data_IF_513289285889
#
_entry.id   IF_513289285889
#
_cell.length_a   1.000
_cell.length_b   1.000
_cell.length_c   1.000
_cell.angle_alpha   90.00
_cell.angle_beta   90.00
_cell.angle_gamma   90.00
#
_symmetry.space_group_name_H-M   'P 1'
#
loop_
_entity.id
_entity.type
_entity.pdbx_description
1 polymer ?
#
# COMPACT_ATOMS: atom_id res chain seq x y z
N UNK A 1 -27.36 13.33 33.83
CA UNK A 1 -26.89 14.43 32.63
C UNK A 1 -26.52 13.46 31.53
N UNK A 2 -27.26 12.84 30.74
CA UNK A 2 -27.29 12.31 29.64
C UNK A 2 -25.69 12.94 28.49
N UNK A 3 -24.47 12.47 28.86
CA UNK A 3 -23.47 12.75 27.90
C UNK A 3 -23.87 12.41 26.65
N UNK A 4 -23.63 13.72 26.32
CA UNK A 4 -23.72 13.68 24.84
C UNK A 4 -22.35 13.62 23.81
N UNK A 5 -22.25 12.59 22.99
CA UNK A 5 -20.65 11.58 22.56
C UNK A 5 -21.17 12.46 20.95
N UNK A 6 -20.07 13.57 21.20
CA UNK A 6 -19.48 14.28 19.87
C UNK A 6 -19.97 13.08 18.04
N UNK A 7 -20.40 13.63 17.40
CA UNK A 7 -20.53 13.18 15.94
C UNK A 7 -19.40 12.33 15.10
N UNK A 8 -18.50 13.04 15.39
CA UNK A 8 -16.78 12.93 15.04
C UNK A 8 -16.01 12.06 15.58
N UNK A 9 -16.91 11.71 17.02
CA UNK A 9 -16.27 10.21 17.91
C UNK A 9 -16.92 9.07 17.83
N UNK A 10 -18.17 9.48 17.39
CA UNK A 10 -19.44 8.28 17.11
C UNK A 10 -18.99 7.75 15.38
N UNK A 11 -18.66 8.80 14.63
CA UNK A 11 -17.92 7.80 13.42
C UNK A 11 -16.69 7.51 13.31
N UNK A 12 -15.79 7.82 14.43
CA UNK A 12 -14.48 7.26 14.36
C UNK A 12 -14.74 6.06 15.22
N UNK A 13 -15.65 5.27 16.28
CA UNK A 13 -16.04 4.44 16.56
C UNK A 13 -16.63 3.28 15.44
N UNK A 14 -17.46 4.09 14.99
CA UNK A 14 -18.37 3.40 13.80
C UNK A 14 -16.68 2.53 12.06
N UNK A 15 -16.16 3.90 12.24
CA UNK A 15 -15.14 3.60 11.28
C UNK A 15 -14.23 1.88 12.00
N UNK A 16 -14.35 1.98 13.03
CA UNK A 16 -13.25 1.01 13.76
C UNK A 16 -14.05 0.29 14.04
N UNK A 17 -15.57 -0.12 14.05
CA UNK A 17 -16.15 -1.06 13.83
C UNK A 17 -16.52 -1.82 12.98
N UNK A 18 -16.29 -1.43 11.56
CA UNK A 18 -17.04 -1.86 10.42
C UNK A 18 -15.80 -1.39 9.48
N UNK A 19 -14.29 -1.52 9.87
CA UNK A 19 -13.18 -1.54 9.08
C UNK A 19 -13.24 -2.99 8.98
N UNK A 20 -13.41 -3.38 7.61
CA UNK A 20 -13.20 -5.17 7.00
C UNK A 20 -11.62 -5.44 6.67
N UNK A 21 -11.14 -5.41 7.91
CA UNK A 21 -9.94 -5.39 7.99
C UNK A 21 -9.43 -6.64 6.92
N UNK A 22 -10.20 -7.74 7.00
CA UNK A 22 -9.78 -9.36 6.30
C UNK A 22 -10.77 -9.67 4.87
N UNK A 23 -9.85 -10.04 3.94
CA UNK A 23 -10.50 -10.21 2.55
C UNK A 23 -11.50 -11.38 3.20
N UNK A 24 -11.17 -12.23 3.99
CA UNK A 24 -12.20 -13.49 4.13
C UNK A 24 -12.85 -13.47 5.19
N UNK A 25 -13.31 -12.28 5.61
CA UNK A 25 -14.29 -11.56 6.63
C UNK A 25 -15.79 -12.24 6.00
N UNK A 26 -16.57 -13.03 6.43
CA UNK A 26 -17.76 -13.64 5.77
C UNK A 26 -18.86 -12.17 5.55
N UNK A 27 -19.30 -12.04 4.25
CA UNK A 27 -19.80 -11.17 3.94
C UNK A 27 -21.35 -10.94 4.46
N UNK A 28 -22.02 -12.53 4.70
CA UNK A 28 -23.31 -12.06 5.88
C UNK A 28 -22.79 -11.53 7.11
N UNK A 29 -21.54 -12.12 8.04
CA UNK A 29 -21.46 -11.35 9.46
C UNK A 29 -21.31 -10.06 9.41
N UNK A 30 -20.62 -9.21 7.89
CA UNK A 30 -19.70 -7.99 8.06
C UNK A 30 -21.77 -7.42 8.06
N UNK A 31 -21.86 -7.96 6.73
CA UNK A 31 -23.96 -7.24 7.08
C UNK A 31 -24.36 -7.22 8.00
N UNK A 32 -24.29 -8.28 8.88
CA UNK A 32 -24.86 -8.23 10.12
C UNK A 32 -24.02 -7.10 11.08
N UNK A 33 -23.29 -6.87 11.46
CA UNK A 33 -22.74 -6.05 12.13
C UNK A 33 -23.02 -4.34 11.76
N UNK A 34 -23.11 -4.71 10.50
CA UNK A 34 -23.72 -3.24 10.10
C UNK A 34 -25.49 -2.69 9.44
N UNK A 35 -25.94 -4.13 9.78
CA UNK A 35 -27.30 -3.70 9.98
C UNK A 35 -27.77 -3.48 11.69
N UNK A 36 -27.04 -4.30 12.50
CA UNK A 36 -27.06 -4.16 14.31
C UNK A 36 -26.40 -2.55 14.27
N UNK A 37 -25.40 -1.90 13.86
CA UNK A 37 -25.40 -0.39 14.17
C UNK A 37 -26.74 0.61 13.50
N UNK A 38 -27.13 0.11 12.64
CA UNK A 38 -28.17 0.79 11.76
C UNK A 38 -29.56 1.05 12.60
N UNK A 39 -29.55 -0.45 13.29
CA UNK A 39 -30.83 -0.52 14.07
C UNK A 39 -31.03 0.37 15.77
N UNK A 40 -29.76 0.45 15.75
CA UNK A 40 -29.45 1.30 17.35
C UNK A 40 -30.65 2.83 17.31
N UNK A 41 -30.86 3.65 16.87
CA UNK A 41 -31.08 4.68 16.67
C UNK A 41 -31.64 5.53 14.82
N UNK A 42 -32.44 6.12 14.35
CA UNK A 42 -32.87 7.22 13.40
C UNK A 42 -31.48 7.48 13.47
N UNK A 43 -30.86 8.92 14.39
CA UNK A 43 -29.50 9.42 14.06
C UNK A 43 -28.30 9.06 13.58
N UNK A 44 -28.07 7.23 14.28
CA UNK A 44 -27.27 6.33 14.14
C UNK A 44 -27.32 6.18 12.84
N UNK A 45 -28.22 5.49 12.31
CA UNK A 45 -28.85 5.11 10.85
C UNK A 45 -28.36 5.99 10.06
N UNK A 46 -28.80 7.05 9.93
CA UNK A 46 -28.03 8.19 9.29
C UNK A 46 -27.40 9.21 8.90
N UNK A 47 -26.19 8.68 10.48
CA UNK A 47 -25.05 8.89 10.02
C UNK A 47 -23.64 7.97 9.89
N UNK A 48 -24.45 6.27 10.42
CA UNK A 48 -23.73 5.03 9.81
C UNK A 48 -23.69 5.02 8.40
N UNK A 49 -24.99 5.04 7.52
CA UNK A 49 -25.33 4.54 6.36
C UNK A 49 -24.21 5.16 4.96
N UNK A 50 -24.15 6.67 5.46
CA UNK A 50 -23.13 6.62 4.28
C UNK A 50 -21.46 6.29 4.30
N UNK A 51 -20.91 6.45 5.86
CA UNK A 51 -19.98 5.66 6.17
C UNK A 51 -19.65 4.20 5.73
N UNK A 52 -20.41 3.46 5.63
CA UNK A 52 -21.05 2.14 5.25
C UNK A 52 -20.27 1.62 4.37
N UNK A 53 -20.74 2.77 2.83
CA UNK A 53 -19.94 2.74 1.36
C UNK A 53 -19.18 3.50 0.99
N UNK A 54 -18.11 4.22 1.99
CA UNK A 54 -17.19 4.99 1.70
C UNK A 54 -15.86 4.00 1.19
N UNK A 55 -16.49 2.71 1.66
CA UNK A 55 -14.99 2.03 1.29
C UNK A 55 -15.52 0.66 1.01
N UNK A 56 -15.28 0.54 -0.41
CA UNK A 56 -15.53 -0.92 -0.99
C UNK A 56 -15.19 -2.07 -1.25
N UNK A 57 -14.23 -3.00 0.16
CA UNK A 57 -13.51 -4.55 -0.08
C UNK A 57 -14.09 -5.51 -1.30
N UNK A 58 -13.74 -6.01 -2.41
CA UNK A 58 -14.45 -7.58 -2.87
C UNK A 58 -13.46 -7.60 -3.30
N UNK A 59 -13.21 -9.41 -3.16
CA UNK A 59 -12.70 -10.49 -3.58
C UNK A 59 -12.46 -10.53 -5.48
N UNK A 60 -13.39 -10.79 -5.66
CA UNK A 60 -13.82 -11.12 -7.34
C UNK A 60 -14.46 -9.93 -8.00
N UNK A 61 -14.75 -10.01 -8.90
CA UNK A 61 -15.93 -9.06 -10.14
C UNK A 61 -16.57 -9.50 -9.86
N UNK A 62 -17.06 -11.00 -9.72
CA UNK A 62 -18.21 -11.10 -9.43
C UNK A 62 -18.69 -11.14 -7.95
N UNK A 63 -18.07 -10.96 -7.01
CA UNK A 63 -18.87 -9.98 -5.84
C UNK A 63 -18.98 -8.85 -5.79
N UNK A 64 -18.06 -8.49 -6.81
CA UNK A 64 -18.47 -6.97 -6.79
C UNK A 64 -20.38 -6.40 -7.70
N UNK A 65 -20.05 -7.90 -8.64
CA UNK A 65 -21.53 -8.07 -9.48
C UNK A 65 -22.86 -8.33 -8.18
N UNK A 66 -22.30 -8.60 -7.02
CA UNK A 66 -23.32 -9.22 -6.02
C UNK A 66 -23.99 -8.51 -5.63
N UNK A 67 -22.84 -7.55 -5.01
CA UNK A 67 -23.01 -5.97 -4.18
C UNK A 67 -23.91 -4.70 -4.99
N UNK A 68 -23.03 -4.91 -6.39
CA UNK A 68 -23.89 -3.59 -7.26
C UNK A 68 -25.17 -3.68 -7.54
N UNK A 69 -25.45 -4.83 -7.50
CA UNK A 69 -26.65 -5.97 -8.52
C UNK A 69 -26.72 -5.92 -10.03
N UNK A 70 -26.40 -6.95 -10.36
CA UNK A 70 -26.46 -7.00 -11.68
C UNK A 70 -27.49 -6.31 -12.32
N UNK A 71 -27.13 -5.90 -13.25
CA UNK A 71 -28.02 -4.59 -13.83
C UNK A 71 -27.93 -3.00 -13.24
N UNK A 72 -27.10 -2.90 -12.10
CA UNK A 72 -26.66 -1.96 -11.43
C UNK A 72 -28.31 -1.22 -10.86
N UNK A 73 -29.30 -2.33 -9.77
CA UNK A 73 -29.84 -2.38 -8.97
C UNK A 73 -29.83 -1.93 -7.98
N UNK A 74 -28.78 -1.83 -7.56
CA UNK A 74 -28.12 -1.71 -6.36
C UNK A 74 -26.69 -0.37 -6.24
N UNK A 75 -26.60 0.34 -7.34
CA UNK A 75 -26.27 1.44 -7.53
C UNK A 75 -26.51 2.35 -6.78
N UNK A 76 -27.28 2.84 -6.61
CA UNK A 76 -27.75 4.02 -5.28
C UNK A 76 -26.93 4.05 -3.68
N UNK A 77 -26.86 2.44 -3.85
CA UNK A 77 -25.68 2.10 -2.61
C UNK A 77 -24.63 2.39 -2.92
N UNK A 78 -23.90 2.29 -3.85
CA UNK A 78 -22.42 2.38 -3.82
C UNK A 78 -21.96 3.41 -5.07
N UNK A 79 -23.09 4.31 -5.06
CA UNK A 79 -22.49 5.46 -5.64
C UNK A 79 -21.50 6.42 -4.49
N UNK A 80 -21.60 5.80 -3.70
CA UNK A 80 -20.91 6.97 -2.58
C UNK A 80 -19.30 6.26 -2.39
N UNK A 81 -19.03 5.60 -3.24
CA UNK A 81 -17.81 4.37 -2.72
C UNK A 81 -16.54 5.69 -2.87
N UNK A 82 -15.64 6.03 -2.39
CA UNK A 82 -14.25 6.55 -2.54
C UNK A 82 -13.39 6.03 -2.66
N UNK A 83 -13.33 5.30 -2.02
CA UNK A 83 -12.32 3.88 -1.82
C UNK A 83 -12.86 2.54 -2.43
N UNK A 84 -12.33 1.78 -3.30
CA UNK A 84 -12.67 0.46 -3.53
C UNK A 84 -10.82 -0.13 -3.63
N UNK A 85 -11.09 -1.60 -2.97
CA UNK A 85 -9.94 -2.57 -3.06
C UNK A 85 -10.36 -3.64 -3.40
N UNK A 86 -9.45 -4.71 -4.39
CA UNK A 86 -10.40 -5.25 -5.73
C UNK A 86 -8.88 -6.92 -5.09
N UNK A 87 -9.26 -7.84 -4.87
CA UNK A 87 -8.46 -8.79 -5.22
C UNK A 87 -8.49 -9.68 -3.62
N UNK A 88 -7.23 -10.63 -3.88
CA UNK A 88 -7.10 -11.10 -4.60
C UNK A 88 -7.33 -12.35 -5.20
N UNK A 89 -7.80 -12.09 -6.83
CA UNK A 89 -8.49 -13.07 -6.92
C UNK A 89 -7.66 -14.52 -7.56
N UNK A 90 -7.86 -15.70 -6.69
CA UNK A 90 -6.74 -16.79 -6.62
C UNK A 90 -7.57 -17.98 -8.02
N UNK A 91 -8.21 -17.36 -8.85
CA UNK A 91 -9.31 -18.56 -10.29
C UNK A 91 -8.52 -17.77 -11.48
N UNK A 92 -7.86 -18.72 -11.87
CA UNK A 92 -7.95 -18.50 -13.59
C UNK A 92 -9.44 -18.71 -14.59
N UNK A 93 -10.13 -18.03 -13.71
CA UNK A 93 -11.52 -17.38 -14.11
C UNK A 93 -11.14 -16.63 -15.56
N UNK A 94 -12.11 -16.34 -16.66
CA UNK A 94 -12.26 -15.50 -17.47
C UNK A 94 -12.19 -13.99 -16.96
N UNK A 95 -11.05 -13.41 -16.97
CA UNK A 95 -10.82 -11.94 -16.40
C UNK A 95 -10.87 -10.97 -17.35
N UNK A 96 -11.91 -10.45 -16.68
CA UNK A 96 -13.13 -9.43 -17.93
C UNK A 96 -12.40 -7.97 -17.04
N UNK A 97 -12.17 -6.57 -17.84
CA UNK A 97 -11.86 -5.62 -17.70
C UNK A 97 -12.77 -4.50 -16.61
N UNK A 98 -12.56 -4.93 -15.41
CA UNK A 98 -13.41 -4.59 -14.04
C UNK A 98 -13.51 -3.30 -14.29
N UNK A 99 -12.49 -2.78 -14.83
CA UNK A 99 -12.47 -0.80 -14.66
C UNK A 99 -13.61 -0.13 -15.63
N UNK A 100 -14.25 -0.90 -16.91
CA UNK A 100 -15.44 -0.68 -17.32
C UNK A 100 -16.45 0.11 -15.87
N UNK A 101 -16.62 -1.01 -15.43
CA UNK A 101 -17.78 -1.56 -14.44
C UNK A 101 -17.47 -0.44 -12.98
N UNK A 102 -16.51 -0.26 -12.13
CA UNK A 102 -16.05 0.72 -11.45
C UNK A 102 -16.30 1.64 -12.16
N UNK A 103 -16.21 2.22 -13.12
CA UNK A 103 -16.86 3.52 -13.76
C UNK A 103 -17.71 3.86 -13.48
N UNK A 104 -18.75 2.81 -14.44
CA UNK A 104 -20.03 3.13 -14.72
C UNK A 104 -20.68 3.17 -12.66
N UNK A 105 -20.17 2.42 -11.75
CA UNK A 105 -20.93 2.12 -10.85
C UNK A 105 -20.39 3.13 -9.37
N UNK A 106 -19.46 3.33 -9.54
CA UNK A 106 -18.75 4.03 -8.36
C UNK A 106 -17.84 5.45 -9.18
N UNK A 107 -19.01 6.35 -9.12
CA UNK A 107 -18.56 7.72 -9.69
C UNK A 107 -17.71 8.72 -8.67
N UNK A 108 -17.57 8.39 -7.54
CA UNK A 108 -17.21 9.05 -6.24
C UNK A 108 -15.30 8.61 -5.99
N UNK A 109 -15.22 7.99 -6.82
CA UNK A 109 -13.82 6.63 -6.12
C UNK A 109 -12.66 7.95 -6.39
N UNK A 110 -11.92 7.84 -5.22
CA UNK A 110 -11.12 8.49 -5.52
C UNK A 110 -9.61 7.79 -5.00
N UNK A 111 -9.77 6.53 -4.42
CA UNK A 111 -8.54 6.01 -4.23
C UNK A 111 -8.85 4.45 -4.64
N UNK A 112 -8.34 3.89 -5.37
CA UNK A 112 -8.62 2.67 -5.91
C UNK A 112 -6.66 1.73 -5.69
N UNK A 113 -7.46 0.26 -5.15
CA UNK A 113 -6.81 -0.88 -4.57
C UNK A 113 -6.91 -2.02 -5.07
N UNK A 114 -5.79 -2.45 -5.90
CA UNK A 114 -6.14 -3.75 -6.93
C UNK A 114 -5.10 -5.01 -6.82
N UNK A 115 -4.98 -6.00 -5.46
CA UNK A 115 -4.04 -6.87 -6.22
C UNK A 115 -4.58 -8.13 -7.18
N UNK A 116 -4.20 -8.58 -8.59
CA UNK A 116 -3.97 -8.61 -9.29
C UNK A 116 -5.56 -9.16 -9.12
N UNK A 117 -6.67 -8.07 -9.39
CA UNK A 117 -7.85 -7.77 -9.66
C UNK A 117 -8.39 -7.57 -11.73
N UNK A 118 -9.25 -8.49 -11.81
CA UNK A 118 -9.89 -8.25 -13.19
C UNK A 118 -8.83 -8.85 -14.06
N UNK A 119 -7.86 -8.28 -14.35
CA UNK A 119 -6.71 -8.43 -16.06
C UNK A 119 -5.26 -8.98 -14.92
N UNK A 120 -4.65 -9.82 -15.87
CA UNK A 120 -3.21 -9.53 -15.23
C UNK A 120 -1.82 -9.21 -15.67
N UNK A 121 -2.16 -8.17 -16.49
CA UNK A 121 -2.01 -7.31 -16.85
C UNK A 121 -2.60 -5.65 -16.75
N UNK A 122 -2.16 -4.62 -16.69
CA UNK A 122 -2.89 -3.55 -16.44
C UNK A 122 -2.47 -2.04 -17.36
N UNK A 123 -3.03 -1.48 -18.10
CA UNK A 123 -2.53 -0.14 -18.50
C UNK A 123 -3.26 0.85 -17.82
N UNK A 124 -2.23 1.71 -17.55
CA UNK A 124 -2.69 2.70 -16.43
C UNK A 124 -3.47 3.74 -17.40
N UNK A 125 -3.39 3.92 -18.48
CA UNK A 125 -4.26 4.56 -19.19
C UNK A 125 -5.98 4.30 -18.83
N UNK A 126 -6.57 3.19 -18.07
CA UNK A 126 -8.06 2.87 -18.17
C UNK A 126 -8.23 3.30 -16.76
N UNK A 127 -7.25 3.88 -16.16
CA UNK A 127 -7.98 5.16 -14.99
C UNK A 127 -8.09 6.77 -15.46
N UNK A 128 -7.54 6.93 -16.79
CA UNK A 128 -7.50 8.20 -17.24
C UNK A 128 -9.32 8.72 -16.82
N UNK A 129 -10.15 7.80 -16.60
CA UNK A 129 -11.60 8.59 -17.25
C UNK A 129 -12.14 8.49 -15.03
N UNK A 130 -11.31 8.68 -14.34
CA UNK A 130 -11.12 8.48 -13.16
C UNK A 130 -11.21 9.90 -12.63
N UNK A 131 -11.90 11.21 -12.64
CA UNK A 131 -11.61 12.23 -12.64
C UNK A 131 -11.56 12.65 -11.44
N UNK A 132 -11.68 12.33 -10.39
CA UNK A 132 -10.89 11.98 -8.74
C UNK A 132 -10.05 11.35 -8.32
N UNK A 133 -9.62 10.46 -8.98
CA UNK A 133 -8.45 9.58 -8.47
C UNK A 133 -7.26 10.22 -8.19
N UNK A 134 -7.18 10.16 -6.41
CA UNK A 134 -5.97 10.51 -6.09
C UNK A 134 -5.20 9.56 -5.51
N UNK A 135 -5.22 8.36 -5.38
CA UNK A 135 -4.55 7.25 -5.13
C UNK A 135 -5.04 6.14 -5.80
N UNK A 136 -3.68 5.45 -6.27
CA UNK A 136 -3.65 4.01 -7.04
C UNK A 136 -2.64 3.20 -6.54
N UNK A 137 -3.47 1.67 -6.44
CA UNK A 137 -2.16 1.01 -5.72
C UNK A 137 -2.35 -0.50 -6.78
N UNK A 138 -1.32 -0.65 -7.05
CA UNK A 138 -1.36 -1.88 -7.86
C UNK A 138 -0.48 -3.05 -7.38
N UNK A 139 -0.81 -4.22 -7.24
CA UNK A 139 -0.27 -5.58 -6.48
C UNK A 139 0.00 -6.34 -7.38
N UNK A 140 0.86 -7.29 -7.70
CA UNK A 140 0.56 -8.26 -8.80
C UNK A 140 0.67 -8.84 -9.96
N UNK A 141 0.73 -7.16 -10.86
CA UNK A 141 0.57 -7.60 -12.03
C UNK A 141 1.72 -8.04 -12.11
N UNK A 142 1.55 -8.74 -13.68
CA UNK A 142 2.80 -9.67 -14.41
C UNK A 142 3.68 -8.78 -15.58
N UNK A 143 2.55 -7.55 -15.62
CA UNK A 143 2.75 -6.28 -16.80
C UNK A 143 2.41 -5.04 -16.95
N UNK A 144 3.00 -4.11 -16.71
CA UNK A 144 2.33 -2.66 -16.78
C UNK A 144 2.51 -2.28 -17.99
N UNK A 145 1.55 -1.66 -19.09
CA UNK A 145 1.91 -1.49 -20.35
C UNK A 145 2.11 0.17 -20.36
N UNK A 146 2.77 0.34 -21.24
CA UNK A 146 3.21 1.94 -21.23
C UNK A 146 1.91 2.50 -21.84
N UNK A 147 2.04 3.78 -21.08
CA UNK A 147 0.79 4.84 -21.19
C UNK A 147 0.88 5.49 -22.46
N UNK A 148 -0.01 6.31 -23.17
CA UNK A 148 -0.12 6.19 -24.37
C UNK A 148 0.29 7.69 -23.93
N UNK A 149 1.02 8.26 -25.29
CA UNK A 149 1.52 9.74 -25.48
C UNK A 149 0.50 10.63 -25.10
N UNK A 150 0.53 11.85 -24.19
CA UNK A 150 0.18 12.68 -23.87
C UNK A 150 -0.79 12.26 -23.04
N UNK A 151 -1.02 11.19 -22.25
CA UNK A 151 -2.33 10.87 -21.35
C UNK A 151 -1.61 11.63 -19.77
N UNK A 152 -2.76 11.88 -19.20
CA UNK A 152 -2.45 12.77 -17.89
C UNK A 152 -3.06 12.06 -16.93
N UNK A 153 -2.82 11.51 -15.70
CA UNK A 153 -3.63 11.09 -14.78
C UNK A 153 -3.50 12.71 -13.64
N UNK A 154 -4.10 13.55 -13.63
CA UNK A 154 -4.24 15.04 -13.38
C UNK A 154 -4.67 15.07 -11.75
N UNK A 155 -5.21 14.16 -11.37
CA UNK A 155 -5.10 14.53 -9.75
C UNK A 155 -4.26 13.46 -8.91
N UNK A 156 -3.59 12.79 -9.57
CA UNK A 156 -2.67 11.42 -8.78
C UNK A 156 -2.10 11.94 -7.86
N UNK A 157 -2.50 11.73 -5.95
CA UNK A 157 -1.01 12.46 -5.49
C UNK A 157 -0.38 11.04 -4.79
N UNK A 158 -1.11 10.15 -4.98
CA UNK A 158 -0.21 8.70 -4.79
C UNK A 158 -0.36 7.11 -5.71
N UNK A 159 0.90 7.21 -5.73
CA UNK A 159 0.97 5.77 -6.34
C UNK A 159 1.69 4.53 -5.86
N UNK A 160 1.49 3.62 -5.76
CA UNK A 160 1.62 2.37 -5.17
C UNK A 160 1.97 1.32 -6.19
N UNK A 161 3.27 0.45 -6.53
CA UNK A 161 3.65 -0.13 -6.84
C UNK A 161 4.12 -1.81 -6.82
N UNK A 162 3.63 -2.66 -6.52
CA UNK A 162 3.99 -3.54 -5.49
C UNK A 162 4.45 -4.90 -6.00
N UNK A 163 5.11 -5.70 -6.35
CA UNK A 163 5.44 -7.07 -7.26
C UNK A 163 4.68 -6.90 -8.81
N UNK A 164 5.00 -5.73 -9.46
CA UNK A 164 4.62 -5.54 -10.68
C UNK A 164 5.83 -5.38 -11.59
N UNK A 165 5.62 -6.03 -12.50
CA UNK A 165 6.77 -5.47 -13.35
C UNK A 165 6.27 -4.99 -15.14
N UNK A 166 7.01 -4.05 -15.16
CA UNK A 166 7.23 -2.65 -16.49
C UNK A 166 8.56 -2.80 -17.16
N UNK A 167 8.22 -2.47 -18.54
CA UNK A 167 9.71 -2.14 -19.07
C UNK A 167 10.27 -0.56 -18.16
N UNK A 168 11.41 -0.15 -18.16
CA UNK A 168 11.77 1.19 -17.78
C UNK A 168 11.54 2.55 -17.97
N UNK A 169 11.13 2.42 -19.49
CA UNK A 169 10.67 3.60 -19.75
C UNK A 169 9.07 3.86 -19.50
N UNK A 170 8.15 2.75 -19.51
CA UNK A 170 7.07 2.54 -18.66
C UNK A 170 7.32 3.38 -17.34
N UNK A 171 8.00 2.74 -16.66
CA UNK A 171 8.07 3.59 -15.16
C UNK A 171 8.86 4.93 -15.12
N UNK A 172 9.70 5.09 -15.77
CA UNK A 172 10.35 6.58 -16.07
C UNK A 172 8.63 7.49 -17.07
N UNK A 173 8.36 7.01 -17.81
CA UNK A 173 7.10 7.70 -18.28
C UNK A 173 5.95 8.23 -16.97
N UNK A 174 5.45 7.20 -16.31
CA UNK A 174 4.77 7.26 -15.56
C UNK A 174 5.13 8.50 -14.56
N UNK A 175 6.05 8.50 -14.14
CA UNK A 175 6.88 9.18 -12.94
C UNK A 175 7.04 10.44 -13.25
N UNK A 176 6.79 11.00 -14.93
CA UNK A 176 6.77 12.33 -15.15
C UNK A 176 5.73 13.42 -14.79
N UNK A 177 6.63 14.56 -14.62
CA UNK A 177 5.31 15.50 -14.00
C UNK A 177 4.39 15.78 -15.36
N UNK A 178 4.55 15.49 -16.50
CA UNK A 178 3.23 15.75 -17.58
C UNK A 178 2.85 14.82 -17.93
N UNK A 179 2.65 13.71 -16.72
CA UNK A 179 2.17 11.97 -16.63
C UNK A 179 0.96 12.43 -15.24
N UNK A 180 1.86 12.67 -14.42
CA UNK A 180 1.47 12.64 -13.05
C UNK A 180 1.97 13.75 -12.42
N UNK A 181 1.09 15.24 -12.79
CA UNK A 181 1.68 16.68 -12.38
C UNK A 181 1.56 16.46 -10.71
N UNK A 182 0.54 15.76 -10.12
CA UNK A 182 0.41 15.92 -8.59
C UNK A 182 0.98 14.86 -8.13
N UNK A 183 1.94 14.04 -8.52
CA UNK A 183 2.28 12.87 -7.59
C UNK A 183 3.18 13.35 -6.70
N UNK A 184 2.83 12.80 -5.50
CA UNK A 184 3.41 13.22 -3.81
C UNK A 184 4.39 12.18 -3.11
N UNK A 185 3.01 11.13 -3.13
CA UNK A 185 3.85 9.42 -3.01
C UNK A 185 4.10 8.83 -3.54
N UNK A 186 4.54 8.30 -3.65
CA UNK A 186 5.93 6.68 -4.39
C UNK A 186 5.93 5.58 -3.51
N UNK A 187 5.54 4.68 -3.60
CA UNK A 187 5.95 3.61 -3.18
C UNK A 187 5.78 2.35 -4.34
N UNK A 188 7.39 1.82 -4.56
CA UNK A 188 8.14 0.71 -5.04
C UNK A 188 8.64 -0.39 -4.63
N UNK A 189 7.95 -1.31 -4.46
CA UNK A 189 8.00 -2.94 -3.81
C UNK A 189 7.94 -3.76 -4.48
N UNK A 190 9.31 -4.63 -4.13
CA UNK A 190 9.31 -5.71 -5.10
C UNK A 190 9.14 -5.00 -6.80
N UNK A 191 9.60 -4.10 -7.34
CA UNK A 191 9.11 -4.05 -8.73
C UNK A 191 10.22 -4.73 -9.78
N UNK A 192 9.79 -5.16 -11.21
CA UNK A 192 10.91 -5.78 -11.88
C UNK A 192 10.53 -4.83 -13.28
N UNK A 193 12.20 -4.51 -13.66
CA UNK A 193 12.29 -3.91 -14.55
C UNK A 193 13.19 -4.60 -15.82
N UNK A 194 12.33 -4.38 -16.92
CA UNK A 194 13.33 -4.87 -18.22
C UNK A 194 13.56 -3.64 -18.60
N UNK A 195 15.20 -3.61 -18.57
CA UNK A 195 15.95 -2.68 -19.11
C UNK A 195 16.87 -3.46 -20.58
N UNK A 196 16.07 -4.35 -21.31
CA UNK A 196 17.21 -5.00 -22.31
C UNK A 196 16.90 -4.43 -23.54
N UNK A 197 16.70 -3.40 -23.26
CA UNK A 197 17.13 -1.40 -24.54
C UNK A 197 17.80 -0.78 -24.57
N UNK A 198 19.00 -0.86 -25.86
CA UNK A 198 19.88 -0.37 -25.94
C UNK A 198 20.03 1.53 -25.21
N UNK A 199 18.91 1.90 -25.48
CA UNK A 199 19.13 3.23 -24.50
C UNK A 199 17.99 3.21 -23.34
N UNK A 200 18.89 4.07 -22.41
CA UNK A 200 18.07 4.57 -21.22
C UNK A 200 17.36 5.75 -21.29
N UNK A 201 15.42 5.31 -21.18
CA UNK A 201 14.86 6.97 -20.66
C UNK A 201 15.70 8.21 -20.50
N UNK A 202 15.40 9.17 -20.22
CA UNK A 202 16.32 10.66 -19.49
C UNK A 202 15.07 10.28 -18.00
N UNK A 203 16.17 10.43 -16.90
CA UNK A 203 15.40 10.33 -15.28
C UNK A 203 14.28 11.22 -15.67
N UNK A 204 13.43 11.21 -15.09
CA UNK A 204 11.97 11.62 -14.09
C UNK A 204 12.57 12.76 -13.20
N UNK A 205 11.96 13.88 -13.45
CA UNK A 205 11.63 14.80 -12.81
C UNK A 205 11.11 14.37 -11.37
N UNK A 206 11.46 13.91 -10.22
CA UNK A 206 10.83 13.75 -8.85
C UNK A 206 10.73 14.99 -7.86
N UNK A 207 11.70 16.02 -7.94
CA UNK A 207 11.14 17.47 -6.90
C UNK A 207 9.81 17.81 -6.35
N UNK A 208 8.78 17.22 -6.75
CA UNK A 208 7.53 17.34 -6.66
C UNK A 208 7.05 16.05 -5.46
N UNK A 209 7.75 15.06 -5.21
CA UNK A 209 7.60 14.00 -4.35
C UNK A 209 8.47 14.28 -2.80
N UNK A 210 7.05 13.89 -2.16
CA UNK A 210 7.06 14.59 -1.02
C UNK A 210 7.90 13.06 0.17
N UNK A 211 6.93 11.73 -0.64
CA UNK A 211 7.48 10.24 0.57
C UNK A 211 7.84 9.55 -0.83
N UNK A 212 9.35 8.75 -0.46
CA UNK A 212 9.28 7.41 -1.40
C UNK A 212 9.27 6.60 -0.63
N UNK A 213 8.66 5.47 -0.56
CA UNK A 213 8.79 3.96 -0.07
C UNK A 213 9.86 3.18 -1.10
N UNK A 214 10.69 2.76 -0.76
CA UNK A 214 11.44 1.80 -1.54
C UNK A 214 12.02 0.43 -1.18
N UNK A 215 11.64 -0.84 -1.40
CA UNK A 215 12.01 -1.99 -0.55
C UNK A 215 13.59 -2.78 -1.65
N UNK A 216 13.61 -3.35 -0.81
CA UNK A 216 15.60 -3.80 -0.54
C UNK A 216 15.80 -4.36 -1.69
N UNK A 217 14.48 -5.68 -2.29
CA UNK A 217 14.57 -6.99 -2.88
C UNK A 217 13.90 -6.69 -4.66
N UNK A 218 13.51 -4.95 -4.36
CA UNK A 218 13.31 -4.93 -6.22
C UNK A 218 14.83 -5.53 -7.48
N UNK A 219 14.37 -6.27 -8.46
CA UNK A 219 14.87 -6.30 -9.78
C UNK A 219 15.19 -5.39 -10.40
N UNK A 220 14.97 -4.16 -9.98
CA UNK A 220 15.29 -3.14 -10.81
C UNK A 220 16.33 -1.84 -10.07
N UNK A 221 17.21 -2.74 -10.43
CA UNK A 221 18.75 -1.70 -9.77
C UNK A 221 19.16 -0.32 -11.01
N UNK A 222 18.66 -0.83 -12.38
CA UNK A 222 18.35 0.41 -13.59
C UNK A 222 17.53 1.29 -12.98
N UNK A 223 16.43 0.82 -12.51
CA UNK A 223 15.46 2.35 -12.17
C UNK A 223 16.18 3.17 -11.22
N UNK A 224 16.65 2.24 -10.12
CA UNK A 224 17.44 3.30 -9.01
C UNK A 224 18.21 4.22 -9.03
N UNK A 225 18.85 3.73 -10.05
CA UNK A 225 20.10 4.08 -10.75
C UNK A 225 19.85 5.90 -11.73
N UNK A 226 18.36 5.76 -12.08
CA UNK A 226 17.84 6.66 -12.85
C UNK A 226 16.82 7.76 -12.01
N UNK A 227 16.34 7.23 -10.66
CA UNK A 227 15.70 8.07 -10.28
C UNK A 227 16.73 8.48 -8.97
N UNK A 228 16.20 10.16 -8.74
CA UNK A 228 17.37 10.69 -7.61
C UNK A 228 16.17 11.41 -6.77
N UNK A 229 16.09 11.45 -5.75
CA UNK A 229 15.61 12.12 -4.74
C UNK A 229 16.14 13.24 -4.08
N UNK A 230 15.30 14.79 -4.43
CA UNK A 230 15.83 15.62 -3.54
C UNK A 230 16.28 15.57 -2.32
N UNK A 231 17.19 16.50 -1.44
CA UNK A 231 17.20 16.37 -0.13
C UNK A 231 16.07 16.55 0.40
N UNK A 232 14.53 17.14 0.09
CA UNK A 232 13.33 17.52 0.86
C UNK A 232 12.25 16.00 0.63
N UNK A 233 13.38 15.32 -0.16
CA UNK A 233 12.04 14.19 -0.81
C UNK A 233 12.85 12.98 0.69
N UNK A 234 11.26 12.19 1.43
CA UNK A 234 11.37 12.05 2.78
C UNK A 234 11.32 9.97 1.63
N UNK A 235 12.17 9.45 2.91
CA UNK A 235 13.14 7.92 2.17
C UNK A 235 12.47 7.04 3.11
N UNK A 236 11.25 6.35 2.82
CA UNK A 236 11.03 5.00 4.25
C UNK A 236 11.49 4.32 2.95
N UNK A 237 12.43 2.90 3.98
CA UNK A 237 12.69 2.10 3.67
C UNK A 237 11.61 0.90 3.83
N UNK A 238 11.16 0.30 3.17
CA UNK A 238 10.34 -0.96 3.27
C UNK A 238 11.28 -2.15 3.22
N UNK A 239 10.99 -3.02 4.64
CA UNK A 239 11.97 -4.46 4.32
C UNK A 239 11.13 -5.40 5.08
N UNK A 240 11.38 -6.83 4.58
CA UNK A 240 10.64 -8.07 5.12
C UNK A 240 11.40 -9.14 5.74
N UNK A 241 11.31 -9.80 6.28
CA UNK A 241 12.52 -11.03 6.52
C UNK A 241 12.07 -12.42 5.93
N UNK A 242 11.76 -12.21 4.67
CA UNK A 242 11.39 -13.20 3.21
C UNK A 242 12.42 -12.29 2.18
N UNK A 243 13.00 -11.11 2.38
CA UNK A 243 13.84 -10.55 1.20
C UNK A 243 15.00 -11.47 0.91
N UNK A 244 15.57 -11.42 -0.34
CA UNK A 244 16.52 -12.04 -0.85
C UNK A 244 17.98 -11.02 -0.70
N UNK A 245 17.35 -10.06 -0.84
CA UNK A 245 18.85 -8.76 -1.04
C UNK A 245 18.87 -7.91 0.16
N UNK A 246 19.79 -7.79 1.22
CA UNK A 246 20.26 -6.83 1.72
C UNK A 246 20.51 -5.52 1.39
N UNK A 247 20.03 -4.36 1.69
CA UNK A 247 20.85 -3.40 1.72
C UNK A 247 20.56 -3.03 0.32
N UNK A 248 20.76 -3.43 -0.45
CA UNK A 248 21.21 -3.32 -2.33
C UNK A 248 20.59 -1.89 -3.02
N UNK A 249 19.61 -1.77 -2.45
CA UNK A 249 18.62 -0.84 -2.92
C UNK A 249 19.36 0.27 -2.27
N UNK A 250 19.42 0.68 -1.22
CA UNK A 250 20.08 1.92 -0.42
C UNK A 250 21.09 2.02 -0.84
N UNK A 251 21.46 1.42 -1.02
CA UNK A 251 23.52 1.10 -1.39
C UNK A 251 23.16 1.73 -2.83
N UNK A 252 22.54 1.37 -3.75
CA UNK A 252 22.30 2.19 -4.89
C UNK A 252 21.88 3.22 -4.92
N UNK A 253 20.91 3.98 -4.21
CA UNK A 253 20.30 5.00 -4.01
C UNK A 253 21.44 6.02 -3.61
N UNK A 254 22.24 5.70 -2.29
CA UNK A 254 23.50 6.45 -2.23
C UNK A 254 23.10 7.47 -0.97
N UNK A 255 22.31 6.84 -0.17
CA UNK A 255 21.31 7.50 0.75
C UNK A 255 20.67 6.74 2.00
N UNK A 256 21.04 7.07 3.00
CA UNK A 256 20.33 6.44 3.92
C UNK A 256 18.49 7.19 4.41
N UNK A 257 17.73 5.92 4.49
CA UNK A 257 16.77 6.60 4.78
C UNK A 257 16.38 7.32 6.03
N UNK A 258 14.71 8.19 5.86
CA UNK A 258 14.29 8.53 6.95
C UNK A 258 13.17 7.64 7.85
N UNK A 259 13.19 6.54 7.27
CA UNK A 259 12.12 5.66 8.44
C UNK A 259 12.39 4.14 8.17
N UNK A 260 12.84 3.47 8.90
CA UNK A 260 12.57 2.01 8.31
C UNK A 260 11.06 1.51 8.66
N UNK A 261 10.33 0.54 7.93
CA UNK A 261 9.28 0.16 7.68
C UNK A 261 9.32 -1.53 7.24
N UNK A 262 9.34 -2.07 8.59
CA UNK A 262 8.72 -3.54 8.55
C UNK A 262 7.35 -3.81 7.86
N UNK A 263 7.39 -4.28 6.91
CA UNK A 263 6.45 -5.00 5.79
C UNK A 263 5.81 -6.37 6.92
N UNK A 264 4.90 -6.49 6.74
CA UNK A 264 3.74 -7.22 7.08
C UNK A 264 4.57 -8.80 7.02
N UNK A 265 5.39 -9.49 8.36
CA UNK A 265 5.98 -11.16 8.36
C UNK A 265 4.91 -11.99 7.66
N UNK A 266 5.41 -12.72 6.33
CA UNK A 266 4.38 -13.58 6.13
C UNK A 266 3.73 -14.87 6.74
N UNK A 267 2.42 -15.15 6.60
CA UNK A 267 2.07 -16.36 7.24
C UNK A 267 3.06 -17.73 7.70
N UNK A 268 3.63 -18.59 8.22
CA UNK A 268 4.07 -19.63 8.40
C UNK A 268 3.62 -20.74 7.93
N UNK A 269 3.57 -20.82 6.34
CA UNK A 269 3.82 -22.54 5.43
C UNK A 269 4.80 -23.09 6.08
N UNK A 270 4.31 -24.35 7.33
CA UNK A 270 4.86 -25.07 7.42
C UNK A 270 6.16 -25.92 7.00
N UNK A 271 5.29 -26.10 5.76
CA UNK A 271 6.81 -26.15 4.22
C UNK A 271 7.51 -25.23 3.95
N UNK A 272 8.73 -25.66 4.79
CA UNK A 272 9.73 -24.76 4.20
C UNK A 272 10.52 -25.68 3.12
N UNK A 273 10.24 -25.04 2.11
CA UNK A 273 11.96 -25.32 1.13
C UNK A 273 12.84 -25.06 1.95
N UNK A 274 13.76 -26.47 1.66
CA UNK A 274 15.10 -25.89 2.42
C UNK A 274 16.22 -24.97 2.32
N UNK A 275 17.00 -24.19 2.99
CA UNK A 275 17.70 -23.28 2.54
C UNK A 275 18.23 -23.59 1.45
N UNK A 276 18.96 -22.88 0.81
CA UNK A 276 19.47 -21.50 1.53
C UNK A 276 19.24 -20.21 0.77
N UNK A 277 17.96 -19.30 1.23
CA UNK A 277 17.91 -18.15 0.53
C UNK A 277 16.75 -16.87 1.02
N UNK A 278 17.14 -16.78 2.33
CA UNK A 278 16.05 -15.77 3.10
C UNK A 278 17.56 -14.87 4.13
N UNK A 279 17.12 -13.87 4.08
CA UNK A 279 17.81 -12.91 4.91
C UNK A 279 17.26 -12.55 5.73
N UNK A 280 17.38 -13.43 7.26
CA UNK A 280 16.98 -13.63 8.42
C UNK A 280 16.41 -11.89 8.96
N UNK A 281 15.71 -11.78 10.17
CA UNK A 281 15.84 -10.32 10.43
C UNK A 281 17.03 -9.94 11.27
N UNK A 282 17.93 -10.55 11.61
CA UNK A 282 19.18 -10.70 12.25
C UNK A 282 20.20 -10.14 11.42
N UNK A 283 19.62 -10.17 9.81
CA UNK A 283 20.77 -10.11 8.69
C UNK A 283 20.44 -8.37 8.76
N UNK A 284 19.25 -8.11 8.26
CA UNK A 284 18.94 -6.82 8.27
C UNK A 284 19.10 -5.66 9.52
N UNK A 285 19.10 -6.67 10.78
CA UNK A 285 19.42 -5.95 11.97
C UNK A 285 20.87 -5.65 11.86
N UNK A 286 21.66 -6.44 12.03
CA UNK A 286 22.76 -6.41 11.70
C UNK A 286 23.54 -5.29 10.34
N UNK A 287 22.54 -4.97 9.59
CA UNK A 287 23.25 -4.30 8.49
C UNK A 287 22.82 -2.99 8.66
N UNK A 288 21.46 -2.54 9.69
CA UNK A 288 21.03 -1.66 10.06
C UNK A 288 22.04 -1.01 11.00
N UNK A 289 22.52 -1.58 11.55
CA UNK A 289 23.57 -0.85 12.89
C UNK A 289 24.82 -0.85 12.52
N UNK A 290 25.26 -2.05 11.41
CA UNK A 290 26.95 -1.53 10.51
C UNK A 290 26.86 0.14 9.70
N UNK A 291 26.04 -0.24 8.89
CA UNK A 291 25.84 0.98 8.03
C UNK A 291 25.36 2.39 9.04
N UNK A 292 24.97 2.13 10.25
CA UNK A 292 24.77 3.27 11.17
C UNK A 292 23.49 3.94 10.68
N UNK A 293 22.37 2.70 10.52
CA UNK A 293 21.28 4.01 9.90
C UNK A 293 20.11 4.22 10.90
N UNK A 294 20.33 2.67 11.90
CA UNK A 294 19.72 3.56 13.03
C UNK A 294 19.89 4.00 14.46
N UNK A 295 20.93 4.96 14.00
CA UNK A 295 21.24 6.48 14.21
C UNK A 295 20.73 7.97 13.77
N UNK A 296 20.20 7.59 12.34
CA UNK A 296 19.85 9.20 11.55
C UNK A 296 18.49 8.93 11.14
N UNK A 297 17.51 7.28 11.00
CA UNK A 297 16.43 7.16 10.88
C UNK A 297 15.59 8.28 11.84
N UNK A 298 14.20 8.86 11.67
CA UNK A 298 13.16 9.49 12.30
C UNK A 298 12.24 8.63 12.72
N UNK A 299 12.10 7.37 12.00
CA UNK A 299 10.98 6.39 13.15
C UNK A 299 11.38 5.40 12.23
N UNK A 300 10.86 4.03 13.44
CA UNK A 300 10.52 2.94 12.82
C UNK A 300 9.07 2.05 12.38
N UNK A 301 8.44 1.93 11.79
CA UNK A 301 7.15 1.25 11.74
C UNK A 301 7.43 -0.19 11.80
N UNK A 302 6.55 -0.42 12.57
CA UNK A 302 6.45 -1.55 13.07
C UNK A 302 4.76 -2.49 13.02
N UNK A 303 4.41 -3.60 12.43
CA UNK A 303 3.16 -4.06 12.65
C UNK A 303 2.51 -4.19 13.99
N UNK A 304 0.90 -3.55 13.89
CA UNK A 304 0.58 -3.96 15.73
C UNK A 304 0.45 -5.26 15.81
N UNK A 305 -0.05 -6.41 14.76
CA UNK A 305 -0.08 -7.71 15.24
C UNK A 305 1.19 -8.48 14.20
N UNK A 306 2.05 -9.40 14.85
CA UNK A 306 2.51 -10.29 14.03
C UNK A 306 1.24 -11.72 13.78
N UNK A 307 0.90 -11.56 12.28
CA UNK A 307 0.41 -12.43 12.56
C UNK A 307 0.90 -14.30 12.55
N UNK A 308 1.94 -14.15 12.88
CA UNK A 308 2.64 -14.99 13.22
C UNK A 308 4.06 -14.95 14.06
N UNK A 309 3.99 -15.69 15.43
CA UNK A 309 5.11 -15.49 16.41
C UNK A 309 5.66 -16.74 16.96
N UNK A 310 5.64 -17.73 15.82
CA UNK A 310 6.53 -18.69 16.08
C UNK A 310 7.90 -18.59 15.64
N UNK A 311 8.42 -17.50 14.95
CA UNK A 311 10.13 -17.21 14.72
C UNK A 311 10.59 -16.38 15.91
N UNK A 312 9.51 -16.17 17.08
CA UNK A 312 10.49 -15.38 18.16
C UNK A 312 10.27 -16.65 19.04
N UNK A 313 10.46 -18.34 19.46
CA UNK A 313 10.62 -19.77 19.42
C UNK A 313 12.10 -19.46 19.32
N UNK A 314 12.68 -18.98 18.01
CA UNK A 314 13.99 -19.05 18.04
C UNK A 314 14.56 -17.59 18.53
N UNK A 315 15.95 -18.09 19.36
CA UNK A 315 16.79 -17.34 20.20
C UNK A 315 17.54 -16.22 19.63
N UNK A 316 17.79 -16.39 18.27
CA UNK A 316 18.37 -15.91 17.27
C UNK A 316 17.79 -14.42 17.12
N UNK A 317 16.24 -15.00 16.55
CA UNK A 317 15.15 -13.99 15.49
C UNK A 317 14.96 -12.95 17.12
N UNK A 318 14.75 -14.05 17.94
CA UNK A 318 14.51 -12.92 19.82
C UNK A 318 15.19 -11.80 19.80
N UNK A 319 17.06 -12.30 19.99
CA UNK A 319 17.82 -11.53 19.96
C UNK A 319 18.39 -10.45 19.04
N UNK A 320 17.74 -10.66 17.41
CA UNK A 320 17.60 -9.57 16.55
C UNK A 320 16.87 -8.26 16.94
N UNK A 321 15.58 -8.77 17.11
CA UNK A 321 14.47 -8.48 17.17
C UNK A 321 14.42 -7.17 18.73
N UNK A 322 15.15 -8.11 19.72
CA UNK A 322 15.23 -7.20 21.16
C UNK A 322 16.41 -6.04 20.99
N UNK A 323 17.53 -6.62 19.45
CA UNK A 323 18.87 -5.32 19.52
C UNK A 323 18.37 -4.12 18.91
N UNK A 324 16.95 -4.59 17.57
CA UNK A 324 16.36 -3.11 17.00
C UNK A 324 15.73 -2.80 18.11
N UNK A 325 15.12 -3.11 18.99
CA UNK A 325 14.16 -2.27 19.76
C UNK A 325 15.45 -1.25 20.73
N UNK A 326 16.59 -2.19 21.13
CA UNK A 326 17.45 -1.35 22.13
C UNK A 326 18.22 -0.54 20.99
N UNK A 327 18.17 -0.65 20.41
CA UNK A 327 19.19 0.74 19.11
C UNK A 327 17.85 1.83 18.86
N UNK A 328 16.80 1.66 18.57
CA UNK A 328 15.79 2.72 19.00
C UNK A 328 15.50 2.98 20.08
N UNK A 329 15.76 2.38 21.44
CA UNK A 329 15.93 3.32 22.76
C UNK A 329 16.62 3.99 22.73
N UNK A 330 18.13 3.64 22.30
CA UNK A 330 19.23 3.83 22.57
C UNK A 330 19.53 5.21 21.84
N UNK A 331 18.88 5.18 20.42
CA UNK A 331 19.30 6.87 19.88
C UNK A 331 17.57 7.11 19.49
N UNK A 332 16.83 7.35 21.37
CA UNK A 332 15.91 7.60 21.13
C UNK A 332 15.08 8.32 20.14
N UNK A 333 14.84 6.71 18.79
CA UNK A 333 14.09 6.65 17.98
C UNK A 333 12.18 6.05 18.19
N UNK A 334 11.48 7.29 17.97
CA UNK A 334 9.99 6.19 17.79
C UNK A 334 9.62 5.10 17.30
N UNK A 335 8.69 4.03 17.85
CA UNK A 335 8.81 3.10 17.46
C UNK A 335 7.17 3.31 16.87
N UNK A 336 6.54 3.52 15.52
CA UNK A 336 5.22 3.45 15.70
C UNK A 336 4.69 2.43 14.94
N UNK A 337 3.41 1.87 16.00
CA UNK A 337 2.93 0.69 15.41
C UNK A 337 1.48 1.24 14.35
N UNK A 338 1.95 0.29 13.34
CA UNK A 338 0.44 0.21 12.29
C UNK A 338 -0.37 -1.29 12.17
N UNK A 339 -1.45 -1.12 11.30
CA UNK A 339 -2.39 -2.28 11.28
C UNK A 339 -2.04 -2.75 9.97
N UNK A 340 -1.50 -3.75 9.99
CA UNK A 340 -0.99 -4.81 8.85
C UNK A 340 -2.24 -5.07 7.53
N UNK A 341 -2.97 -5.02 8.50
CA UNK A 341 -4.32 -6.23 7.86
C UNK A 341 -5.12 -5.12 7.21
N UNK A 342 -5.18 -3.96 7.47
CA UNK A 342 -5.58 -2.60 6.46
C UNK A 342 -4.27 -2.03 5.42
N UNK A 343 -3.33 -1.85 5.86
CA UNK A 343 -2.24 -1.64 4.84
C UNK A 343 -1.42 -2.71 3.94
N UNK A 344 -1.95 -2.83 2.90
CA UNK A 344 -1.37 -4.10 1.69
C UNK A 344 0.48 -3.49 1.71
N UNK A 345 0.80 -5.13 1.92
CA UNK A 345 2.49 -4.70 1.90
C UNK A 345 2.29 -4.55 0.22
N UNK A 346 3.39 -3.24 0.71
CA UNK A 346 3.70 -2.46 -0.67
C UNK A 346 2.78 -1.18 -0.77
N UNK A 347 1.95 -0.68 0.06
CA UNK A 347 1.67 0.45 -0.01
C UNK A 347 2.24 1.34 0.81
N UNK A 348 1.75 2.72 0.61
CA UNK A 348 2.38 3.27 2.07
C UNK A 348 1.46 3.27 3.23
N UNK A 349 1.62 3.05 4.17
CA UNK A 349 0.89 2.92 5.43
C UNK A 349 0.25 4.08 5.66
N UNK A 350 -1.04 3.60 6.21
CA UNK A 350 -1.78 5.13 6.94
C UNK A 350 -1.12 5.71 8.04
N UNK A 351 -0.42 4.73 9.09
CA UNK A 351 0.98 5.63 9.57
C UNK A 351 1.88 6.00 9.57
N UNK A 352 2.16 5.43 8.74
CA UNK A 352 3.43 6.42 7.81
C UNK A 352 3.15 7.90 7.29
N UNK A 353 1.86 8.09 6.68
CA UNK A 353 1.45 9.03 6.12
C UNK A 353 0.93 10.13 7.35
N UNK A 354 0.24 9.65 8.36
CA UNK A 354 -0.28 10.23 9.37
C UNK A 354 0.90 10.96 10.15
N UNK A 355 2.63 10.40 9.99
CA UNK A 355 3.47 10.71 10.75
C UNK A 355 3.72 11.90 9.97
N UNK A 356 4.13 11.81 8.71
CA UNK A 356 4.79 12.78 7.85
C UNK A 356 3.53 14.14 8.21
N UNK A 357 2.40 13.73 8.08
CA UNK A 357 1.59 14.94 8.21
C UNK A 357 1.84 15.88 9.50
N UNK A 358 2.09 14.69 10.85
CA UNK A 358 2.59 15.78 11.51
C UNK A 358 3.87 16.38 12.21
N UNK A 359 4.91 15.59 10.91
CA UNK A 359 6.01 16.44 11.15
C UNK A 359 5.45 17.65 10.70
N UNK A 360 5.28 17.78 9.38
CA UNK A 360 4.95 19.27 8.42
C UNK A 360 3.98 20.21 9.46
N UNK A 361 3.42 19.63 10.68
CA UNK A 361 2.79 20.36 11.80
C UNK A 361 3.37 20.98 12.69
N UNK A 362 4.30 20.71 12.86
CA UNK A 362 5.47 20.83 14.16
C UNK A 362 6.90 21.66 13.39
N UNK A 363 6.81 22.18 12.48
CA UNK A 363 7.80 23.20 11.89
C UNK A 363 7.06 24.72 11.44
#
# INVERSE_FOLDING_TARGET
MLARVPLDIVHLVIRHAVDRDAYDEDWPAYQQRLAQLCLICRFFRDAVQPLLWTTLRVRTLEQFHKVAGREGRNRHLVKHVEEFRGGPELTEERMDDAMIYLRHYLPSLQAISLSAFGLHEMGLERFLRFDNLRSLSLHKYNRLHPMPAGSILPSLETLSLARTAALLSTFCNILRPECTPRLRHLALTLVSVDDTFRRFPPPPDLSRLRVVQVEGCSRAPSLYHLINFEQGTLVSFAWSTTSLTLGRALDTLGRKPDFLHLNELPEYTASRPAPPAYTELDDHVKYFLRAGILEQVKAVFLPSKLVNTDPFNDSTWRGAFLSLLRACRDNEIPIILYNADRDLSGELSTALMRHIERMDDSV
#
